data_IF_153349355698
#
_entry.id   IF_153349355698
#
_cell.length_a   1.000
_cell.length_b   1.000
_cell.length_c   1.000
_cell.angle_alpha   90.00
_cell.angle_beta   90.00
_cell.angle_gamma   90.00
#
_symmetry.space_group_name_H-M   'P 1'
#
loop_
_entity.id
_entity.type
_entity.pdbx_description
1 polymer ?
#
# COMPACT_ATOMS: atom_id res chain seq x y z
N UNK A 1 37.65 -71.20 46.50
CA UNK A 1 37.83 -70.11 45.46
C UNK A 1 36.84 -69.21 45.12
N UNK A 2 37.06 -67.90 45.76
CA UNK A 2 35.34 -66.84 45.66
C UNK A 2 35.57 -66.29 44.17
N UNK A 3 34.14 -66.11 43.99
CA UNK A 3 33.44 -65.78 42.96
C UNK A 3 33.99 -63.78 43.17
N UNK A 4 34.47 -63.24 41.97
CA UNK A 4 34.95 -61.99 41.37
C UNK A 4 34.11 -61.37 41.31
N UNK A 5 33.62 -60.26 41.68
CA UNK A 5 32.13 -59.24 41.10
C UNK A 5 32.60 -58.27 39.54
N UNK A 6 31.85 -58.48 38.51
CA UNK A 6 32.37 -57.28 37.54
C UNK A 6 31.70 -56.30 37.83
N UNK A 7 32.39 -54.93 37.95
CA UNK A 7 32.15 -53.73 38.15
C UNK A 7 31.54 -53.17 36.64
N UNK A 8 30.63 -52.45 36.94
CA UNK A 8 29.90 -51.95 35.54
C UNK A 8 30.37 -51.06 35.96
N UNK A 9 31.24 -50.18 35.12
CA UNK A 9 31.49 -48.94 34.49
C UNK A 9 30.07 -47.78 34.12
N UNK A 10 29.94 -47.48 34.85
CA UNK A 10 28.49 -46.55 34.21
C UNK A 10 28.97 -44.83 33.20
N UNK A 11 29.33 -45.34 31.75
CA UNK A 11 29.40 -43.92 31.41
C UNK A 11 28.00 -43.08 31.50
N UNK A 12 28.53 -41.83 32.25
CA UNK A 12 27.04 -40.75 32.39
C UNK A 12 27.77 -40.35 30.73
N UNK A 13 26.58 -40.04 30.03
CA UNK A 13 26.53 -39.14 28.66
C UNK A 13 25.63 -38.17 29.16
N UNK A 14 26.82 -36.54 29.41
CA UNK A 14 26.18 -35.81 29.48
C UNK A 14 25.69 -35.41 28.22
N UNK A 15 23.99 -34.58 28.15
CA UNK A 15 23.80 -33.69 26.51
C UNK A 15 24.65 -32.59 26.93
N UNK A 16 25.05 -32.86 25.98
CA UNK A 16 25.33 -30.24 25.86
C UNK A 16 24.12 -30.39 25.43
N UNK A 17 23.10 -29.56 25.92
CA UNK A 17 22.27 -28.53 25.26
C UNK A 17 22.43 -27.44 24.27
N UNK A 18 22.87 -27.58 23.23
CA UNK A 18 22.75 -26.57 22.16
C UNK A 18 21.35 -25.07 22.19
N UNK A 19 21.91 -24.42 22.42
CA UNK A 19 20.87 -23.34 22.42
C UNK A 19 20.91 -22.82 21.60
N UNK A 20 20.15 -22.69 20.33
CA UNK A 20 19.99 -22.28 19.25
C UNK A 20 19.39 -21.01 19.46
N UNK A 21 20.00 -19.86 19.62
CA UNK A 21 19.05 -18.08 19.65
C UNK A 21 18.63 -18.45 18.07
N UNK A 22 17.07 -18.47 18.35
CA UNK A 22 16.56 -17.74 17.18
C UNK A 22 16.30 -16.21 17.28
N UNK A 23 17.67 -15.51 16.59
CA UNK A 23 17.15 -14.17 16.35
C UNK A 23 16.74 -14.41 15.27
N UNK A 24 15.41 -13.70 15.55
CA UNK A 24 13.83 -13.68 14.60
C UNK A 24 14.15 -12.29 13.66
N UNK A 25 14.55 -12.96 12.58
CA UNK A 25 14.53 -11.93 11.32
C UNK A 25 13.11 -11.19 11.47
N UNK A 26 13.45 -9.90 11.58
CA UNK A 26 12.40 -9.14 11.44
C UNK A 26 12.34 -8.76 9.84
N UNK A 27 11.22 -9.02 9.16
CA UNK A 27 10.45 -8.66 8.35
C UNK A 27 11.17 -7.08 7.64
N UNK A 28 11.79 -7.20 6.16
CA UNK A 28 12.07 -5.91 6.05
C UNK A 28 11.02 -5.48 5.05
N UNK A 29 9.88 -6.22 4.83
CA UNK A 29 8.72 -5.52 4.11
C UNK A 29 7.27 -6.14 4.92
N UNK A 30 6.55 -5.34 4.06
CA UNK A 30 5.07 -5.43 4.23
C UNK A 30 3.97 -6.20 3.42
N UNK A 31 2.94 -6.54 3.97
CA UNK A 31 2.17 -7.04 2.64
C UNK A 31 0.72 -5.90 2.27
N UNK A 32 1.22 -5.06 0.69
CA UNK A 32 0.13 -4.44 0.77
C UNK A 32 -0.65 -5.12 -0.70
N UNK A 33 -2.23 -5.11 -0.13
CA UNK A 33 -3.31 -5.59 -0.85
C UNK A 33 -4.18 -4.52 -1.45
N UNK A 34 -4.66 -4.95 -2.36
CA UNK A 34 -5.93 -4.27 -3.20
C UNK A 34 -7.13 -4.72 -3.11
N UNK A 35 -8.33 -4.03 -2.97
CA UNK A 35 -9.25 -4.63 -3.28
C UNK A 35 -9.68 -3.77 -4.37
N UNK A 36 -9.81 -4.22 -5.65
CA UNK A 36 -10.73 -3.76 -7.00
C UNK A 36 -12.00 -3.92 -6.95
N UNK A 37 -13.00 -3.09 -7.58
CA UNK A 37 -14.16 -3.18 -8.31
C UNK A 37 -13.86 -4.25 -9.68
N UNK A 38 -14.81 -4.73 -10.49
CA UNK A 38 -14.28 -5.26 -11.78
C UNK A 38 -14.29 -3.42 -12.64
N UNK A 39 -13.36 -3.81 -13.91
CA UNK A 39 -12.96 -3.08 -14.87
C UNK A 39 -12.07 -2.40 -14.29
N UNK A 40 -11.24 -2.14 -13.23
CA UNK A 40 -10.31 -1.62 -12.71
C UNK A 40 -9.13 -2.65 -12.29
N UNK A 41 -7.99 -1.46 -13.30
CA UNK A 41 -6.83 -2.03 -13.00
C UNK A 41 -5.54 -1.37 -12.75
N UNK A 42 -4.81 -1.40 -11.48
CA UNK A 42 -3.99 -1.14 -10.70
C UNK A 42 -2.18 -1.47 -10.74
N UNK A 43 -1.51 -0.04 -11.12
CA UNK A 43 -0.05 -0.19 -11.29
C UNK A 43 0.52 0.39 -10.22
N UNK A 44 1.33 -0.15 -9.50
CA UNK A 44 1.88 0.40 -8.19
C UNK A 44 3.33 0.85 -8.49
N UNK A 45 4.08 2.07 -8.33
CA UNK A 45 4.90 2.94 -8.38
C UNK A 45 5.71 2.94 -7.03
N UNK A 46 6.59 2.98 -6.40
CA UNK A 46 7.35 2.95 -5.04
C UNK A 46 8.03 3.86 -5.24
N UNK A 47 8.59 4.92 -4.20
CA UNK A 47 9.65 5.78 -4.25
C UNK A 47 10.66 5.55 -3.04
N UNK A 48 11.58 5.11 -3.17
CA UNK A 48 12.79 5.08 -1.74
C UNK A 48 13.59 6.24 -1.96
N UNK A 49 13.60 6.90 -0.98
CA UNK A 49 14.44 7.82 -0.42
C UNK A 49 15.38 7.84 0.35
N UNK A 50 16.82 8.59 0.41
CA UNK A 50 17.92 8.05 1.50
C UNK A 50 17.34 8.72 3.07
N UNK A 51 17.46 8.23 3.76
CA UNK A 51 17.22 8.28 5.58
C UNK A 51 17.11 9.67 5.29
N UNK A 52 16.51 10.36 6.20
CA UNK A 52 16.49 11.75 6.66
C UNK A 52 18.40 11.93 7.28
N UNK A 53 18.49 13.19 6.49
CA UNK A 53 20.05 13.71 6.77
C UNK A 53 21.33 12.87 6.00
N UNK A 54 20.71 11.91 5.40
CA UNK A 54 21.99 11.19 4.32
C UNK A 54 21.44 11.49 2.84
N UNK A 55 22.83 11.27 2.80
CA UNK A 55 22.63 11.56 0.92
C UNK A 55 23.69 10.39 0.18
N UNK A 56 22.72 9.78 -1.11
CA UNK A 56 23.77 9.30 -2.05
C UNK A 56 24.73 9.82 -2.71
N UNK A 57 25.53 9.18 -3.35
CA UNK A 57 26.74 9.54 -4.29
C UNK A 57 25.83 10.17 -5.81
N UNK A 58 26.40 11.16 -5.77
CA UNK A 58 25.79 11.95 -7.38
C UNK A 58 25.40 11.08 -8.61
N UNK A 59 26.02 9.83 -8.78
CA UNK A 59 26.15 8.82 -9.88
C UNK A 59 24.61 7.84 -9.59
N UNK A 60 24.44 8.06 -8.37
CA UNK A 60 23.56 6.85 -7.92
C UNK A 60 22.25 7.67 -8.01
N UNK A 61 22.07 9.20 -8.19
CA UNK A 61 21.11 9.60 -7.17
C UNK A 61 20.31 9.43 -6.00
N UNK A 62 19.21 10.78 -5.47
CA UNK A 62 18.89 10.06 -4.45
C UNK A 62 17.77 9.00 -4.35
N UNK A 63 16.63 9.47 -5.05
CA UNK A 63 15.70 9.09 -4.94
C UNK A 63 15.40 7.67 -5.85
N UNK A 64 14.90 6.31 -5.88
CA UNK A 64 14.69 5.84 -6.55
C UNK A 64 13.28 4.98 -6.75
N UNK A 65 12.93 5.26 -8.39
CA UNK A 65 11.46 4.86 -8.77
C UNK A 65 11.61 3.45 -9.06
N UNK A 66 10.84 2.89 -8.22
CA UNK A 66 10.25 1.08 -8.58
C UNK A 66 9.30 0.76 -9.02
N UNK A 67 8.64 0.26 -10.14
CA UNK A 67 7.09 -0.64 -10.22
C UNK A 67 7.48 -1.65 -9.15
N UNK A 68 6.46 -1.77 -8.27
CA UNK A 68 6.47 -2.96 -7.55
C UNK A 68 5.11 -3.71 -7.65
N UNK A 69 4.48 -3.46 -8.63
CA UNK A 69 3.81 -4.62 -9.32
C UNK A 69 2.58 -3.73 -10.22
N UNK A 70 1.73 -4.39 -11.45
CA UNK A 70 0.95 -4.28 -12.04
C UNK A 70 -0.28 -5.50 -12.05
N UNK A 71 -1.37 -5.18 -12.16
CA UNK A 71 -2.46 -6.10 -12.51
C UNK A 71 -2.10 -6.64 -13.29
N UNK A 72 -2.59 -7.51 -13.99
CA UNK A 72 -2.72 -7.93 -15.10
C UNK A 72 -3.30 -7.44 -16.33
N UNK A 73 -4.64 -6.94 -15.75
CA UNK A 73 -5.57 -6.52 -16.96
C UNK A 73 -6.99 -5.87 -15.86
N UNK A 74 -7.75 -5.32 -16.71
CA UNK A 74 -9.29 -5.29 -16.13
C UNK A 74 -9.92 -6.77 -15.72
N UNK A 75 -10.90 -6.86 -14.75
CA UNK A 75 -11.27 -7.91 -14.96
C UNK A 75 -12.64 -7.81 -14.44
N UNK A 76 -13.68 -8.50 -15.65
CA UNK A 76 -15.54 -8.92 -15.31
C UNK A 76 -15.82 -8.55 -13.32
N UNK A 77 -14.77 -9.11 -12.82
CA UNK A 77 -15.78 -9.34 -11.13
C UNK A 77 -14.49 -9.11 -10.68
N UNK A 78 -14.99 -8.47 -9.23
CA UNK A 78 -13.95 -7.43 -8.23
C UNK A 78 -13.02 -8.39 -8.06
N UNK A 79 -12.36 -8.12 -7.22
CA UNK A 79 -10.57 -8.82 -7.36
C UNK A 79 -10.22 -8.07 -6.27
N UNK A 80 -9.04 -9.21 -5.39
CA UNK A 80 -7.91 -8.90 -4.77
C UNK A 80 -6.61 -9.26 -5.10
N UNK A 81 -5.76 -8.10 -5.14
CA UNK A 81 -3.86 -8.24 -5.57
C UNK A 81 -3.84 -8.58 -4.26
N UNK A 82 -2.11 -9.04 -3.99
CA UNK A 82 -1.27 -8.87 -2.94
C UNK A 82 -0.21 -9.11 -3.32
N UNK A 83 1.10 -7.85 -2.82
CA UNK A 83 2.64 -7.62 -2.87
C UNK A 83 2.97 -7.78 -1.89
N UNK A 84 3.97 -8.20 -1.54
CA UNK A 84 5.26 -7.89 -0.92
C UNK A 84 6.19 -6.53 -1.13
N UNK A 85 6.03 -5.45 -0.27
CA UNK A 85 6.47 -4.19 -0.54
C UNK A 85 7.99 -3.79 0.48
N UNK A 86 8.97 -3.80 -0.08
CA UNK A 86 10.25 -3.97 1.04
C UNK A 86 10.14 -2.77 1.29
N UNK A 87 10.73 -2.16 3.09
CA UNK A 87 10.78 -0.76 3.43
C UNK A 87 11.81 -0.35 3.21
N UNK A 88 13.21 -1.33 2.89
CA UNK A 88 14.53 -0.40 2.50
C UNK A 88 14.98 -1.29 0.88
N UNK A 89 15.63 -1.01 -0.03
CA UNK A 89 16.85 -1.08 -0.58
C UNK A 89 18.56 -0.83 -0.73
N UNK A 90 18.97 -1.78 -0.92
CA UNK A 90 20.27 -0.94 -1.18
C UNK A 90 20.62 -1.42 -2.48
N UNK A 91 21.38 -0.54 -2.91
CA UNK A 91 21.71 -0.65 -4.66
C UNK A 91 23.52 0.41 -4.81
N UNK A 92 23.91 0.06 -5.09
CA UNK A 92 25.28 1.42 -5.40
C UNK A 92 26.05 1.66 -4.21
N UNK A 93 26.10 0.71 -3.20
CA UNK A 93 26.55 0.74 -1.69
C UNK A 93 25.90 1.92 -0.95
N UNK A 94 24.57 2.60 -1.57
CA UNK A 94 23.47 3.44 -1.00
C UNK A 94 22.09 2.80 -0.47
N UNK A 95 21.72 2.80 0.75
CA UNK A 95 20.32 2.24 1.77
C UNK A 95 19.43 3.70 1.30
N UNK A 96 18.39 2.92 0.31
CA UNK A 96 17.22 4.11 0.38
C UNK A 96 15.93 3.55 1.23
N UNK A 97 15.10 4.32 1.62
CA UNK A 97 14.15 3.78 2.88
C UNK A 97 13.09 3.66 1.46
N UNK A 98 11.37 3.24 1.62
CA UNK A 98 10.52 3.46 1.08
C UNK A 98 9.63 4.62 1.54
N UNK A 99 9.55 5.90 0.85
CA UNK A 99 8.89 7.04 1.45
C UNK A 99 7.71 7.11 0.33
N UNK A 100 7.49 6.62 -0.32
CA UNK A 100 6.00 6.74 -1.15
C UNK A 100 5.70 5.71 -2.10
N UNK A 101 4.61 5.67 -1.99
CA UNK A 101 3.66 4.48 -3.00
C UNK A 101 2.80 4.99 -3.74
N UNK A 102 2.79 5.44 -4.95
CA UNK A 102 1.87 5.89 -6.09
C UNK A 102 0.83 4.78 -6.52
N UNK A 103 -0.20 4.74 -6.25
CA UNK A 103 -0.81 3.54 -6.94
C UNK A 103 -2.20 4.64 -8.37
N UNK A 104 -1.66 4.03 -9.21
CA UNK A 104 -1.96 4.24 -10.77
C UNK A 104 -3.26 3.56 -10.46
N UNK A 105 -4.88 3.70 -10.45
CA UNK A 105 -5.93 3.12 -11.18
C UNK A 105 -6.79 3.63 -12.54
N UNK A 106 -6.83 2.46 -13.08
CA UNK A 106 -7.40 2.70 -14.40
C UNK A 106 -8.53 1.81 -14.44
N UNK A 107 -9.61 2.56 -14.50
CA UNK A 107 -10.98 2.42 -15.13
C UNK A 107 -11.15 2.19 -16.02
N UNK A 108 -12.22 1.23 -16.75
CA UNK A 108 -13.18 1.25 -17.67
C UNK A 108 -14.24 0.78 -17.07
N UNK A 109 -15.20 1.87 -18.01
CA UNK A 109 -16.55 2.41 -18.02
C UNK A 109 -17.60 0.89 -18.59
N UNK A 110 -17.87 0.25 -17.90
CA UNK A 110 -19.30 -0.93 -18.11
C UNK A 110 -19.79 0.05 -18.95
N UNK A 111 -20.70 1.18 -18.46
CA UNK A 111 -21.76 1.84 -19.53
C UNK A 111 -21.33 2.10 -20.87
N UNK A 112 -20.18 2.28 -21.13
CA UNK A 112 -19.55 3.10 -22.20
C UNK A 112 -18.49 2.27 -22.87
N UNK A 113 -18.40 1.50 -23.44
CA UNK A 113 -17.22 0.07 -23.91
C UNK A 113 -16.53 0.91 -25.71
N UNK A 114 -16.97 1.71 -25.76
CA UNK A 114 -16.64 1.87 -27.35
C UNK A 114 -15.87 3.05 -27.41
N UNK A 115 -15.79 4.35 -26.77
CA UNK A 115 -15.05 5.55 -26.98
C UNK A 115 -13.56 4.83 -27.06
N UNK A 116 -12.54 5.37 -28.41
CA UNK A 116 -11.18 5.57 -28.28
C UNK A 116 -10.50 6.24 -27.14
N UNK A 117 -11.46 6.54 -26.31
CA UNK A 117 -10.67 7.26 -25.35
C UNK A 117 -9.36 7.04 -24.56
N UNK A 118 -8.48 7.84 -23.73
CA UNK A 118 -7.45 7.29 -23.20
C UNK A 118 -8.14 6.66 -21.95
N UNK A 119 -7.16 5.68 -21.25
CA UNK A 119 -8.24 4.98 -20.31
C UNK A 119 -8.09 6.50 -19.42
N UNK A 120 -9.30 6.28 -18.33
CA UNK A 120 -9.53 7.26 -16.88
C UNK A 120 -9.07 6.62 -16.02
N UNK A 121 -7.56 8.15 -15.67
CA UNK A 121 -6.66 7.29 -14.51
C UNK A 121 -7.07 8.41 -13.43
N UNK A 122 -6.87 7.62 -12.24
CA UNK A 122 -7.05 8.49 -10.94
C UNK A 122 -5.67 7.92 -10.32
N UNK A 123 -5.95 8.47 -9.14
CA UNK A 123 -4.19 8.10 -8.24
C UNK A 123 -5.27 7.61 -6.62
N UNK A 124 -4.21 6.69 -6.11
CA UNK A 124 -3.94 6.75 -4.77
C UNK A 124 -2.79 6.76 -4.01
N UNK A 125 -2.51 7.14 -2.98
CA UNK A 125 -0.98 7.68 -2.18
C UNK A 125 -0.91 6.90 -0.73
N UNK A 126 0.51 6.79 -0.78
CA UNK A 126 0.54 5.93 0.41
C UNK A 126 1.85 6.60 0.94
N UNK A 127 1.62 7.55 1.68
CA UNK A 127 3.27 8.22 2.28
C UNK A 127 3.98 7.57 3.41
N UNK A 128 4.83 7.00 3.27
CA UNK A 128 5.49 6.25 4.55
C UNK A 128 6.51 7.50 5.28
N UNK A 129 6.02 7.26 6.52
CA UNK A 129 6.83 8.35 7.31
C UNK A 129 7.28 7.53 8.60
N UNK A 130 8.81 8.40 8.97
CA UNK A 130 9.49 7.80 10.24
C UNK A 130 7.74 8.43 11.72
N UNK A 131 8.08 9.22 11.80
CA UNK A 131 6.62 9.57 13.03
C UNK A 131 5.38 10.30 12.37
N UNK A 132 4.26 9.47 12.13
CA UNK A 132 2.83 10.09 12.20
C UNK A 132 2.72 11.52 12.75
N UNK A 133 2.42 12.23 11.89
CA UNK A 133 1.48 13.68 12.73
C UNK A 133 0.42 13.29 13.88
N UNK A 134 0.48 14.42 14.66
CA UNK A 134 -0.84 14.09 15.64
C UNK A 134 -2.42 13.86 14.95
N UNK A 135 -2.77 12.89 15.68
CA UNK A 135 -4.50 12.82 15.28
C UNK A 135 -4.19 11.66 13.83
N UNK A 136 -3.15 11.38 13.44
CA UNK A 136 -2.97 10.44 12.35
C UNK A 136 -3.11 9.27 12.80
N UNK A 137 -4.20 8.04 13.03
CA UNK A 137 -4.27 6.97 13.25
C UNK A 137 -2.67 5.97 12.70
N UNK A 138 -2.11 5.41 13.69
CA UNK A 138 -1.19 4.45 13.41
C UNK A 138 -1.76 3.11 12.81
N UNK A 139 -0.23 2.29 12.65
CA UNK A 139 -1.30 0.84 12.47
C UNK A 139 -1.75 0.05 13.69
N UNK A 140 -3.05 -0.60 13.25
CA UNK A 140 -3.51 -1.38 14.66
C UNK A 140 -2.69 -2.40 15.35
N UNK A 141 -3.22 -2.52 16.23
CA UNK A 141 -2.51 -3.55 17.68
C UNK A 141 -2.31 -5.13 17.05
N UNK A 142 -3.85 -5.62 15.87
CA UNK A 142 -3.87 -6.50 15.36
C UNK A 142 -4.49 -6.43 14.11
N UNK A 143 -4.39 -7.19 12.91
CA UNK A 143 -5.05 -7.19 11.67
C UNK A 143 -4.73 -6.02 10.86
N UNK A 144 -4.95 -5.80 9.65
CA UNK A 144 -4.53 -4.55 8.47
C UNK A 144 -5.19 -3.09 8.81
N UNK A 145 -4.59 -2.47 8.14
CA UNK A 145 -5.01 -1.01 8.17
C UNK A 145 -5.28 -1.17 6.99
N UNK A 146 -6.75 -0.65 6.51
CA UNK A 146 -7.63 -0.41 5.45
C UNK A 146 -7.58 1.06 5.62
N UNK A 147 -7.47 1.37 4.17
CA UNK A 147 -8.03 2.67 3.89
C UNK A 147 -8.69 2.44 2.55
N UNK A 148 -10.33 3.06 3.02
CA UNK A 148 -11.03 2.93 1.84
C UNK A 148 -11.45 4.61 1.09
N UNK A 149 -11.51 3.80 -0.02
CA UNK A 149 -11.61 4.92 -1.48
C UNK A 149 -13.19 4.30 -1.99
N UNK A 150 -13.40 5.43 -2.65
CA UNK A 150 -14.50 5.34 -3.40
C UNK A 150 -14.37 5.94 -4.98
N UNK A 151 -14.66 5.60 -6.08
CA UNK A 151 -14.54 6.14 -7.28
C UNK A 151 -15.60 6.54 -8.25
N UNK A 152 -15.64 7.34 -9.03
CA UNK A 152 -17.17 7.37 -10.18
C UNK A 152 -16.48 8.32 -11.21
N UNK A 153 -17.19 8.05 -12.24
CA UNK A 153 -17.17 8.65 -13.57
C UNK A 153 -17.71 9.96 -13.55
N UNK A 154 -17.31 11.26 -13.88
CA UNK A 154 -17.65 12.34 -14.39
C UNK A 154 -18.09 12.42 -15.60
N UNK A 155 -19.18 11.87 -16.06
CA UNK A 155 -19.54 12.41 -17.84
C UNK A 155 -19.38 13.57 -18.07
N UNK A 156 -19.46 14.01 -19.17
CA UNK A 156 -18.87 15.43 -19.78
C UNK A 156 -20.65 16.04 -19.75
N UNK A 157 -20.81 17.01 -19.76
CA UNK A 157 -21.92 18.29 -19.50
C UNK A 157 -22.06 18.23 -20.91
N UNK A 158 -23.36 18.76 -21.16
CA UNK A 158 -23.75 18.80 -22.45
C UNK A 158 -23.23 20.04 -23.30
N UNK A 159 -22.16 20.63 -22.85
CA UNK A 159 -21.57 21.49 -23.65
C UNK A 159 -20.44 20.70 -24.19
N UNK A 160 -19.68 19.65 -24.00
CA UNK A 160 -18.82 18.75 -24.06
C UNK A 160 -17.59 18.66 -23.42
N UNK A 161 -16.51 17.84 -23.78
CA UNK A 161 -15.84 17.39 -22.57
C UNK A 161 -15.53 16.09 -22.54
N UNK A 162 -14.31 15.71 -21.87
CA UNK A 162 -13.97 14.04 -22.13
C UNK A 162 -14.42 13.54 -20.05
N UNK A 163 -14.99 12.21 -20.32
CA UNK A 163 -14.71 11.54 -19.09
C UNK A 163 -13.99 11.43 -18.36
N UNK A 164 -14.02 11.62 -16.87
CA UNK A 164 -12.54 11.76 -15.51
C UNK A 164 -13.24 10.34 -15.05
N UNK A 165 -12.13 9.67 -14.37
CA UNK A 165 -12.44 8.71 -13.07
C UNK A 165 -11.90 9.85 -11.91
N UNK A 166 -12.91 9.72 -11.08
CA UNK A 166 -12.62 10.75 -9.67
C UNK A 166 -13.01 9.51 -8.80
N UNK A 167 -11.50 9.92 -8.12
CA UNK A 167 -11.46 8.98 -6.72
C UNK A 167 -10.81 9.74 -5.34
N UNK A 168 -11.89 9.28 -4.37
CA UNK A 168 -11.31 10.11 -3.30
C UNK A 168 -11.02 9.20 -1.63
N UNK A 169 -10.48 9.43 -0.63
CA UNK A 169 -10.98 8.81 0.47
C UNK A 169 -12.51 8.98 1.08
N UNK A 170 -12.81 7.80 1.48
CA UNK A 170 -13.53 7.59 2.39
C UNK A 170 -13.72 6.84 3.02
N UNK A 171 -15.03 6.43 4.01
CA UNK A 171 -15.39 5.90 4.90
C UNK A 171 -15.91 4.14 4.68
N UNK A 172 -16.44 3.41 5.35
CA UNK A 172 -16.68 1.70 5.36
C UNK A 172 -18.63 2.61 5.01
N UNK A 173 -18.82 4.00 5.28
CA UNK A 173 -20.39 3.96 4.91
C UNK A 173 -20.68 4.91 3.36
N UNK A 174 -19.62 5.24 3.02
CA UNK A 174 -19.19 5.40 1.47
C UNK A 174 -19.12 7.47 1.78
N UNK A 175 -19.11 7.63 3.23
CA UNK A 175 -19.19 9.56 3.06
C UNK A 175 -17.66 10.18 2.44
N UNK A 176 -17.22 10.73 1.64
CA UNK A 176 -16.57 11.09 0.48
C UNK A 176 -15.60 11.71 1.72
N UNK A 177 -14.06 12.06 1.42
CA UNK A 177 -13.05 12.88 2.34
C UNK A 177 -12.55 13.17 0.73
N UNK A 178 -12.10 14.69 1.70
CA UNK A 178 -10.62 15.45 1.18
C UNK A 178 -9.92 14.72 0.43
N UNK A 179 -9.13 15.30 -0.97
CA UNK A 179 -7.83 13.72 -1.10
C UNK A 179 -7.94 12.89 -1.49
N UNK A 180 -7.35 11.88 -2.07
CA UNK A 180 -6.97 11.07 -2.77
C UNK A 180 -7.60 9.82 -2.05
N UNK A 181 -7.61 8.45 -2.15
CA UNK A 181 -7.76 7.60 -1.22
C UNK A 181 -6.45 6.82 -1.29
N UNK A 182 -5.73 6.39 0.19
CA UNK A 182 -4.80 6.66 0.94
C UNK A 182 -4.79 6.71 1.83
N UNK A 183 -3.14 7.04 2.52
CA UNK A 183 -2.59 8.02 3.71
C UNK A 183 -1.57 7.87 4.27
N UNK A 184 -1.20 7.91 5.22
CA UNK A 184 0.50 8.11 6.10
C UNK A 184 0.46 6.94 7.05
N UNK A 185 1.57 6.23 6.68
CA UNK A 185 1.95 5.19 7.40
C UNK A 185 3.19 5.36 7.70
N UNK A 186 3.30 4.75 9.48
CA UNK A 186 4.52 4.35 10.09
C UNK A 186 5.72 3.42 10.15
N UNK A 187 6.95 3.71 9.28
CA UNK A 187 7.59 2.79 9.09
C UNK A 187 8.46 1.71 9.98
N UNK A 188 8.43 1.68 11.09
CA UNK A 188 8.47 0.85 12.28
C UNK A 188 7.34 -0.10 12.53
N UNK A 189 6.20 0.37 12.54
CA UNK A 189 4.98 -0.37 12.53
C UNK A 189 4.96 -1.12 11.61
N UNK A 190 5.22 -1.05 10.07
CA UNK A 190 5.31 -2.02 8.84
C UNK A 190 5.75 -3.51 8.92
N UNK A 191 6.99 -3.43 9.42
CA UNK A 191 7.30 -5.04 9.50
C UNK A 191 6.60 -6.05 9.51
N UNK A 192 5.87 -6.97 8.63
CA UNK A 192 5.28 -8.11 8.59
C UNK A 192 3.64 -7.91 9.20
N UNK A 193 3.18 -6.40 8.32
CA UNK A 193 2.34 -6.03 8.49
C UNK A 193 1.59 -5.92 7.35
N UNK A 194 0.14 -6.01 7.25
CA UNK A 194 -0.39 -5.96 5.79
C UNK A 194 -1.47 -4.65 6.16
N UNK A 195 -1.16 -3.71 4.86
CA UNK A 195 -2.10 -2.43 4.51
C UNK A 195 -2.98 -3.09 3.28
N UNK A 196 -4.18 -2.45 3.27
CA UNK A 196 -5.25 -2.57 2.28
C UNK A 196 -5.68 -1.26 2.35
N UNK A 197 -5.64 -1.14 0.50
CA UNK A 197 -6.71 -0.27 -0.36
C UNK A 197 -7.61 -0.87 -0.63
N UNK A 198 -8.66 -0.28 -0.29
CA UNK A 198 -10.50 -1.14 -0.80
C UNK A 198 -10.81 -0.29 -1.39
N UNK A 199 -11.13 -0.27 -2.92
CA UNK A 199 -11.62 0.65 -3.66
C UNK A 199 -13.13 0.02 -4.05
N UNK A 200 -13.89 1.39 -3.90
CA UNK A 200 -15.24 0.70 -4.26
C UNK A 200 -15.86 1.99 -5.39
N UNK A 201 -16.95 1.62 -5.99
CA UNK A 201 -17.63 2.46 -7.28
C UNK A 201 -18.85 3.00 -6.72
N UNK A 202 -18.76 4.47 -6.57
CA UNK A 202 -20.29 4.91 -6.60
C UNK A 202 -20.89 5.39 -7.98
N UNK A 203 -22.11 5.65 -7.92
CA UNK A 203 -22.79 6.59 -9.14
C UNK A 203 -22.35 7.54 -9.77
N UNK A 204 -22.21 7.48 -11.15
CA UNK A 204 -21.72 8.24 -12.48
C UNK A 204 -22.36 9.57 -12.45
N UNK A 205 -21.87 10.88 -12.42
CA UNK A 205 -22.17 12.27 -12.37
C UNK A 205 -21.84 12.85 -13.73
N UNK A 206 -22.75 14.21 -13.67
CA UNK A 206 -22.15 15.18 -14.48
C UNK A 206 -20.91 15.83 -13.74
N UNK A 207 -20.38 16.07 -14.72
CA UNK A 207 -18.84 16.77 -14.25
C UNK A 207 -18.58 18.13 -14.07
N UNK A 208 -20.16 18.97 -13.98
CA UNK A 208 -20.17 19.96 -13.50
C UNK A 208 -20.47 19.60 -11.74
N UNK A 209 -21.24 18.54 -11.12
CA UNK A 209 -21.39 18.26 -10.25
C UNK A 209 -20.36 17.47 -9.75
N UNK A 210 -19.83 16.56 -9.92
CA UNK A 210 -18.19 16.38 -9.46
C UNK A 210 -17.71 17.51 -8.99
N UNK A 211 -17.01 18.65 -9.81
CA UNK A 211 -16.53 19.61 -9.46
C UNK A 211 -16.84 20.78 -7.73
N UNK A 212 -18.60 20.90 -7.70
CA UNK A 212 -18.88 21.35 -6.70
C UNK A 212 -18.87 20.39 -5.49
N UNK A 213 -18.90 19.03 -5.46
CA UNK A 213 -18.75 18.12 -4.38
C UNK A 213 -16.93 18.25 -3.89
N UNK A 214 -15.75 18.28 -4.32
CA UNK A 214 -14.51 18.86 -4.49
C UNK A 214 -14.18 19.78 -3.55
N UNK A 215 -15.02 21.11 -4.63
CA UNK A 215 -14.87 22.63 -3.58
C UNK A 215 -15.48 22.01 -2.09
N UNK A 216 -16.56 21.41 -2.32
CA UNK A 216 -16.82 21.69 -0.60
C UNK A 216 -16.60 20.50 0.13
N UNK A 217 -15.51 19.46 -0.41
CA UNK A 217 -14.80 18.41 0.34
C UNK A 217 -13.63 19.21 0.68
N UNK A 218 -13.04 20.20 -0.03
CA UNK A 218 -12.01 21.12 0.23
C UNK A 218 -12.37 22.15 1.47
N UNK A 219 -13.26 22.58 1.41
CA UNK A 219 -13.38 23.51 2.33
C UNK A 219 -13.67 23.18 3.89
N UNK A 220 -14.19 22.22 3.76
CA UNK A 220 -14.20 21.46 5.03
C UNK A 220 -13.55 21.00 6.13
N UNK A 221 -12.18 20.13 4.76
CA UNK A 221 -11.02 20.26 5.42
C UNK A 221 -10.22 21.86 5.82
N UNK A 222 -10.39 22.86 4.81
CA UNK A 222 -9.51 24.08 5.42
C UNK A 222 -10.34 24.66 7.08
N UNK A 223 -11.10 24.04 7.38
CA UNK A 223 -11.98 24.70 8.35
C UNK A 223 -11.96 24.15 9.86
N UNK A 224 -11.48 23.00 9.76
CA UNK A 224 -11.08 21.78 10.68
C UNK A 224 -9.30 22.17 11.43
#
# INVERSE_FOLDING_TARGET
>A
MPSRPLRRIARRLLPTLAALALGGCASNEFTLEADLPGDFSLVGDARYSPPEGHHCDASAGDDLNRRIFATPGHSERPYRVSYAVPLSLRSEGCTRVLSHIRLEMDGESATHPQDAVAPDISFAHLSIRDRLPAGIRGMPKKGTRIFDGRCRWLLPDAAGGERQLQCHASDINGSWFAGKPGGELQRDELPGRTVRLAIGVAPDVPASAGRDNDQTLSAVESSN
#
